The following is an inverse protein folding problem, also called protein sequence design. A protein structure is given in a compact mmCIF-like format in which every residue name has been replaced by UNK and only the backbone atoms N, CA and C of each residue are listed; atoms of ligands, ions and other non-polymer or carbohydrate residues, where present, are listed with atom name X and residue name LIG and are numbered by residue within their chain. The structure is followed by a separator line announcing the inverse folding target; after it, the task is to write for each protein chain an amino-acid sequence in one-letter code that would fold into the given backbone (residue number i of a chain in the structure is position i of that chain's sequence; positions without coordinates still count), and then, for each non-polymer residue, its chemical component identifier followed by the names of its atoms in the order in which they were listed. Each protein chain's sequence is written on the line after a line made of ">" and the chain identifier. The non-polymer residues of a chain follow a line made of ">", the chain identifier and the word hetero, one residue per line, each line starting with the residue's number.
data_IF_760859554201
#
_entry.id   IF_760859554201
#
_cell.length_a   1.000
_cell.length_b   1.000
_cell.length_c   1.000
_cell.angle_alpha   90.00
_cell.angle_beta   90.00
_cell.angle_gamma   90.00
#
_symmetry.space_group_name_H-M   'P 1'
#
loop_
_entity.id
_entity.type
_entity.pdbx_description
1 polymer ?
#
# COMPACT_ATOMS: atom_id res chain seq x y z
N UNK A 1 -4.27 5.41 -19.91
CA UNK A 1 -4.47 6.31 -18.85
C UNK A 1 -6.14 6.74 -18.85
N UNK A 2 -6.84 6.80 -18.03
CA UNK A 2 -7.97 7.39 -17.95
C UNK A 2 -8.56 9.19 -17.49
N UNK A 3 -7.35 9.83 -16.80
CA UNK A 3 -6.73 10.92 -16.08
C UNK A 3 -7.56 12.16 -17.48
N UNK A 4 -8.78 12.46 -17.14
CA UNK A 4 -9.35 13.71 -17.86
C UNK A 4 -9.14 14.66 -17.18
N UNK A 5 -8.37 15.17 -15.83
CA UNK A 5 -8.12 16.16 -15.34
C UNK A 5 -6.70 16.40 -14.49
N UNK A 6 -6.13 17.56 -14.17
CA UNK A 6 -5.20 17.61 -12.89
C UNK A 6 -5.80 17.16 -12.09
N UNK A 7 -7.23 17.81 -11.65
CA UNK A 7 -8.00 18.33 -10.52
C UNK A 7 -8.05 16.20 -10.17
N UNK A 8 -8.20 15.41 -11.25
CA UNK A 8 -8.71 14.17 -11.06
C UNK A 8 -7.50 13.53 -10.72
N UNK A 9 -6.25 13.51 -11.60
CA UNK A 9 -4.86 13.35 -10.96
C UNK A 9 -4.40 13.86 -9.64
N UNK A 10 -4.83 14.56 -9.31
CA UNK A 10 -4.09 15.17 -7.77
C UNK A 10 -4.83 14.80 -6.70
N UNK A 11 -6.35 14.33 -7.13
CA UNK A 11 -7.63 13.83 -6.40
C UNK A 11 -6.80 12.11 -5.90
N UNK A 12 -6.71 11.76 -7.12
CA UNK A 12 -6.38 10.01 -6.87
C UNK A 12 -5.02 10.01 -6.25
N UNK A 13 -3.77 11.20 -6.55
CA UNK A 13 -2.74 10.94 -5.66
C UNK A 13 -2.69 11.17 -4.05
N UNK A 14 -3.77 12.44 -3.88
CA UNK A 14 -4.01 12.58 -2.43
C UNK A 14 -4.36 11.38 -2.19
N UNK A 15 -5.32 10.43 -2.69
CA UNK A 15 -6.12 9.31 -1.70
C UNK A 15 -4.54 8.04 -1.65
N UNK A 16 -3.83 7.92 -2.78
CA UNK A 16 -2.92 6.54 -2.39
C UNK A 16 -1.38 7.75 -1.58
N UNK A 17 -1.68 8.74 -1.15
CA UNK A 17 -1.05 9.22 -0.26
C UNK A 17 -1.29 9.25 1.20
N UNK A 18 -2.73 9.26 1.49
CA UNK A 18 -3.08 8.95 2.44
C UNK A 18 -3.17 7.87 3.02
N UNK A 19 -3.48 6.94 1.89
CA UNK A 19 -3.65 5.45 2.27
C UNK A 19 -2.12 4.74 2.84
N UNK A 20 -0.99 5.53 2.12
CA UNK A 20 0.25 5.23 2.49
C UNK A 20 0.60 5.70 4.05
N UNK A 21 -0.09 6.73 4.18
CA UNK A 21 0.24 7.88 5.73
C UNK A 21 -0.09 6.99 6.43
N UNK A 22 -1.51 6.44 6.13
CA UNK A 22 -2.43 5.55 7.66
C UNK A 22 -1.78 4.41 7.83
N UNK A 23 -1.38 4.05 6.58
CA UNK A 23 -1.10 1.96 6.68
C UNK A 23 0.73 2.82 7.30
N UNK A 24 1.36 3.42 7.39
CA UNK A 24 2.49 3.59 7.83
C UNK A 24 2.28 3.96 9.38
N UNK A 25 1.55 4.41 9.69
CA UNK A 25 1.19 4.33 11.17
C UNK A 25 0.62 3.42 12.30
N UNK A 26 -0.24 2.65 11.10
CA UNK A 26 -0.56 1.58 11.76
C UNK A 26 0.82 0.15 11.89
N UNK A 27 1.52 0.39 10.79
CA UNK A 27 2.71 -0.73 10.61
C UNK A 27 3.62 -0.22 12.04
N UNK A 28 3.70 0.96 12.52
CA UNK A 28 4.79 1.53 13.14
C UNK A 28 4.38 1.18 14.12
N UNK A 29 3.16 1.29 14.92
CA UNK A 29 2.68 0.92 16.04
C UNK A 29 1.37 -0.44 16.26
N UNK A 30 2.10 -1.41 15.45
CA UNK A 30 0.85 -2.35 15.80
C UNK A 30 0.38 -2.84 17.02
N UNK A 31 1.75 -3.12 17.76
CA UNK A 31 1.98 -3.96 19.00
C UNK A 31 0.40 -2.65 19.56
N UNK A 32 0.35 -1.45 19.83
CA UNK A 32 -0.68 -0.30 20.32
C UNK A 32 -1.62 0.29 19.07
N UNK A 33 -2.10 -0.24 18.49
CA UNK A 33 -3.05 -0.06 17.77
C UNK A 33 -4.43 -0.99 17.76
N UNK A 34 -5.31 -0.09 18.09
CA UNK A 34 -6.56 -0.97 18.37
C UNK A 34 -7.37 -0.95 16.90
N UNK A 35 -7.96 -2.31 17.11
CA UNK A 35 -8.60 -2.34 16.17
C UNK A 35 -7.77 -2.60 14.73
N UNK A 36 -6.60 -3.28 14.54
CA UNK A 36 -5.66 -3.66 13.83
C UNK A 36 -6.20 -4.54 12.46
N UNK A 37 -6.75 -5.35 13.05
CA UNK A 37 -7.31 -6.23 11.68
C UNK A 37 -8.23 -5.60 11.15
N UNK A 38 -9.23 -4.77 11.50
CA UNK A 38 -10.54 -3.55 10.76
C UNK A 38 -9.46 -2.91 9.82
N UNK A 39 -9.14 -1.92 10.35
CA UNK A 39 -8.06 -1.06 10.02
C UNK A 39 -6.93 -1.55 8.90
N UNK A 40 -6.75 -2.82 8.60
CA UNK A 40 -5.77 -3.45 7.49
C UNK A 40 -6.76 -4.10 6.81
N UNK A 41 -8.11 -4.77 7.22
CA UNK A 41 -9.22 -4.93 6.06
C UNK A 41 -9.37 -3.76 5.35
N UNK A 42 -9.62 -2.51 6.14
CA UNK A 42 -10.22 -1.41 5.80
C UNK A 42 -8.94 -0.37 4.39
N UNK A 43 -7.99 -1.10 4.67
CA UNK A 43 -6.71 -0.36 3.88
C UNK A 43 -7.11 -0.99 2.53
N UNK A 44 -7.20 -2.61 2.84
CA UNK A 44 -7.14 -3.38 1.76
C UNK A 44 -8.27 -3.07 0.56
N UNK A 45 -9.17 -3.15 1.32
CA UNK A 45 -10.36 -2.71 0.56
C UNK A 45 -10.66 -1.24 -0.07
N UNK A 46 -9.93 -0.14 0.76
CA UNK A 46 -9.59 1.34 -0.34
C UNK A 46 -8.69 0.79 -1.35
N UNK A 47 -7.41 0.23 -1.44
CA UNK A 47 -6.30 0.12 -2.32
C UNK A 47 -7.02 -0.58 -3.38
N UNK A 48 -7.88 -2.10 -2.73
CA UNK A 48 -8.35 -2.59 -4.15
C UNK A 48 -9.40 -1.60 -5.17
N UNK A 49 -9.75 -0.96 -4.12
CA UNK A 49 -10.81 0.12 -4.61
C UNK A 49 -10.22 0.99 -5.92
N UNK A 50 -9.03 1.81 -5.18
CA UNK A 50 -8.50 2.53 -6.71
C UNK A 50 -7.58 1.70 -7.50
N UNK A 51 -7.27 0.58 -7.33
CA UNK A 51 -6.73 -0.07 -8.48
C UNK A 51 -8.11 -0.66 -9.34
N UNK A 52 -9.01 -1.03 -8.98
CA UNK A 52 -9.88 -1.33 -9.71
C UNK A 52 -10.54 0.29 -10.94
N UNK A 53 -10.74 1.74 -9.67
CA UNK A 53 -10.68 2.63 -10.70
C UNK A 53 -9.58 2.76 -12.05
N UNK A 54 -8.63 2.35 -12.13
CA UNK A 54 -7.84 2.68 -13.05
C UNK A 54 -6.92 1.88 -12.84
N UNK A 55 -6.55 1.10 -12.97
CA UNK A 55 -4.88 0.00 -12.89
C UNK A 55 -3.95 0.59 -13.44
N UNK A 56 -3.75 1.07 -14.17
CA UNK A 56 -1.95 1.94 -14.76
C UNK A 56 -2.10 3.50 -13.90
N UNK A 57 -3.45 3.64 -13.91
CA UNK A 57 -2.55 5.22 -12.95
C UNK A 57 -2.53 4.97 -11.73
N UNK A 58 -2.98 3.61 -11.45
CA UNK A 58 -2.68 3.39 -9.70
C UNK A 58 -1.30 3.28 -9.20
N UNK A 59 -1.17 2.19 -10.71
CA UNK A 59 0.38 1.58 -10.15
C UNK A 59 1.82 2.72 -10.56
N UNK A 60 1.59 3.62 -11.53
CA UNK A 60 1.89 4.87 -11.53
C UNK A 60 2.15 6.02 -10.60
N UNK A 61 1.11 6.12 -9.83
CA UNK A 61 0.82 6.93 -8.69
C UNK A 61 1.93 6.27 -7.10
N UNK A 62 1.53 4.98 -7.31
CA UNK A 62 2.46 4.38 -6.45
C UNK A 62 3.76 4.26 -6.46
N UNK A 63 4.34 4.11 -7.69
CA UNK A 63 5.75 4.03 -7.99
C UNK A 63 5.78 5.53 -7.55
N UNK A 64 5.65 6.67 -7.71
CA UNK A 64 5.71 8.15 -7.57
C UNK A 64 5.93 7.96 -6.41
N UNK A 65 5.11 7.96 -5.73
CA UNK A 65 5.00 7.85 -4.01
C UNK A 65 6.07 6.87 -3.34
N UNK A 66 6.08 5.38 -4.02
CA UNK A 66 7.87 4.98 -3.48
C UNK A 66 8.61 5.69 -3.84
N UNK A 67 9.15 6.47 -4.68
CA UNK A 67 9.87 7.07 -4.58
C UNK A 67 10.41 8.44 -4.09
N UNK A 68 9.19 9.15 -3.21
CA UNK A 68 9.50 10.24 -3.23
C UNK A 68 8.46 10.49 -1.54
N UNK A 69 8.51 9.48 -0.92
CA UNK A 69 7.77 8.80 0.09
C UNK A 69 8.40 9.62 1.86
N UNK A 70 7.54 10.83 2.10
CA UNK A 70 7.84 11.06 3.41
C UNK A 70 7.86 9.92 5.17
N UNK A 71 6.73 9.08 4.28
CA UNK A 71 6.29 8.21 5.21
C UNK A 71 7.38 7.12 5.85
N UNK A 72 8.19 6.83 4.66
CA UNK A 72 9.05 5.52 4.99
C UNK A 72 9.34 4.49 4.25
N UNK A 73 10.33 3.85 3.92
CA UNK A 73 10.44 2.37 3.71
C UNK A 73 9.15 1.56 3.42
N UNK A 74 8.79 1.25 4.90
CA UNK A 74 7.92 -0.03 5.06
C UNK A 74 6.76 0.00 4.27
N UNK A 75 6.20 1.46 5.04
CA UNK A 75 5.05 1.23 4.26
C UNK A 75 4.68 1.31 2.96
N UNK A 76 5.56 2.26 1.93
CA UNK A 76 5.60 1.88 0.63
C UNK A 76 5.76 0.84 0.13
N UNK A 77 6.87 0.13 0.83
CA UNK A 77 7.10 -1.74 0.19
C UNK A 77 5.91 -2.18 0.48
N UNK A 78 5.15 -2.25 1.72
CA UNK A 78 4.23 -3.26 2.03
C UNK A 78 2.87 -3.07 0.97
N UNK A 79 2.90 -1.72 0.57
CA UNK A 79 1.44 -0.81 -0.30
C UNK A 79 2.10 -1.74 -1.80
N UNK A 80 3.60 -1.84 -2.13
CA UNK A 80 3.47 -2.10 -3.56
C UNK A 80 3.66 -3.60 -3.83
N UNK A 81 3.85 -4.23 -2.88
CA UNK A 81 3.87 -5.59 -2.96
C UNK A 81 2.48 -6.02 -2.69
N UNK A 82 1.62 -5.27 -1.85
CA UNK A 82 -0.25 -6.04 -1.66
C UNK A 82 -0.68 -5.58 -2.99
N UNK A 83 0.04 -4.36 -3.44
CA UNK A 83 -0.81 -3.96 -5.17
C UNK A 83 -0.30 -5.21 -5.94
N UNK A 84 0.75 -5.34 -6.19
CA UNK A 84 1.49 -6.54 -6.92
C UNK A 84 0.72 -8.15 -6.99
N UNK A 85 0.33 -8.05 -5.59
CA UNK A 85 -0.51 -9.55 -5.22
C UNK A 85 -1.72 -9.80 -5.78
N UNK A 86 -2.51 -7.76 -5.46
CA UNK A 86 -3.73 -8.05 -5.88
C UNK A 86 -3.97 -8.25 -7.45
N UNK A 87 -2.74 -7.79 -8.12
CA UNK A 87 -2.88 -7.93 -9.65
C UNK A 87 -2.24 -9.39 -10.27
N UNK A 88 -1.55 -9.57 -9.62
CA UNK A 88 -1.52 -11.59 -10.06
C UNK A 88 -2.34 -11.85 -9.50
N UNK A 89 -3.46 -12.14 -8.16
CA UNK A 89 -4.32 -12.67 -7.96
C UNK A 89 -5.57 -12.26 -9.20
N UNK A 90 -5.55 -11.38 -9.66
CA UNK A 90 -6.54 -11.48 -10.37
C UNK A 90 -6.19 -12.21 -12.18
N UNK A 91 -5.04 -12.04 -12.25
CA UNK A 91 -4.20 -12.65 -13.63
C UNK A 91 -4.47 -14.36 -12.97
N UNK A 92 -4.15 -14.80 -12.10
CA UNK A 92 -3.86 -16.23 -12.10
C UNK A 92 -5.69 -17.01 -11.32
N UNK A 93 -6.74 -15.62 -11.54
CA UNK A 93 -7.93 -16.26 -11.48
C UNK A 93 -8.19 -16.87 -9.99
N UNK A 94 -8.01 -16.48 -8.97
CA UNK A 94 -7.64 -16.81 -7.24
C UNK A 94 -9.17 -15.97 -7.07
N UNK A 95 -9.86 -16.61 -6.35
CA UNK A 95 -11.16 -16.26 -5.66
C UNK A 95 -10.80 -15.37 -4.48
N UNK A 96 -11.90 -14.71 -4.57
CA UNK A 96 -12.28 -13.59 -3.48
C UNK A 96 -11.45 -13.25 -2.10
N UNK A 97 -11.39 -14.79 -1.26
CA UNK A 97 -10.94 -15.08 0.04
C UNK A 97 -9.80 -15.04 -0.23
N UNK A 98 -8.90 -15.90 -1.72
CA UNK A 98 -7.72 -15.92 -1.66
C UNK A 98 -7.02 -15.05 -1.56
N UNK A 99 -7.44 -14.12 -3.05
CA UNK A 99 -7.28 -12.49 -2.95
C UNK A 99 -6.75 -12.08 -1.65
N UNK A 100 -7.55 -11.92 -1.05
CA UNK A 100 -7.70 -11.05 0.47
C UNK A 100 -6.49 -11.06 1.33
N UNK A 101 -6.60 -12.62 1.60
CA UNK A 101 -5.42 -13.08 2.09
C UNK A 101 -4.27 -13.10 2.00
N UNK A 102 -3.68 -12.94 0.60
CA UNK A 102 -2.83 -12.94 -0.01
C UNK A 102 -2.50 -11.53 -0.06
N UNK A 103 -3.36 -10.42 -0.13
CA UNK A 103 -3.52 -8.48 -0.02
C UNK A 103 -2.52 -8.68 1.29
N UNK A 104 -3.47 -9.23 2.03
CA UNK A 104 -3.58 -8.68 3.65
C UNK A 104 -2.32 -9.52 3.95
N UNK A 105 -1.80 -10.38 3.45
CA UNK A 105 -0.28 -10.81 4.28
C UNK A 105 0.89 -10.39 3.40
N UNK A 106 0.80 -9.72 2.21
CA UNK A 106 1.66 -8.66 1.76
C UNK A 106 1.85 -7.46 2.60
N UNK A 107 0.62 -6.73 3.02
CA UNK A 107 0.27 -5.55 3.52
C UNK A 107 1.28 -5.88 5.24
N UNK A 108 1.18 -6.64 5.30
CA UNK A 108 1.85 -6.65 7.19
C UNK A 108 2.69 -7.95 7.30
N UNK A 109 3.39 -8.71 6.39
CA UNK A 109 4.57 -9.66 6.41
C UNK A 109 5.88 -8.95 7.00
N UNK A 110 5.76 -7.80 7.09
CA UNK A 110 7.28 -7.10 7.90
C UNK A 110 6.56 -6.60 9.28
N UNK A 111 5.93 -6.69 9.40
CA UNK A 111 5.01 -5.96 10.65
C UNK A 111 6.03 -6.01 12.15
N UNK A 112 6.73 -6.67 12.09
CA UNK A 112 7.60 -6.91 13.29
C UNK A 112 9.24 -6.32 13.12
N UNK A 113 9.15 -5.79 11.65
CA UNK A 113 10.48 -5.25 11.06
C UNK A 113 10.75 -3.98 10.69
N UNK A 114 8.92 -3.21 10.97
CA UNK A 114 9.08 -2.02 10.20
C UNK A 114 10.14 -0.92 10.81
N UNK A 115 10.38 -0.58 12.09
CA UNK A 115 11.73 0.13 12.58
C UNK A 115 13.07 -0.20 11.75
N UNK A 116 13.43 -1.35 11.81
CA UNK A 116 14.65 -1.71 11.31
C UNK A 116 14.50 -1.89 10.04
N UNK A 117 13.61 -2.31 8.84
CA UNK A 117 13.71 -1.87 7.70
C UNK A 117 13.71 -0.38 7.51
N UNK A 118 13.11 0.50 7.94
CA UNK A 118 12.96 2.14 7.67
C UNK A 118 14.29 2.47 7.71
N UNK A 119 14.89 2.21 9.47
CA UNK A 119 16.09 2.29 9.55
C UNK A 119 17.67 2.41 8.71
N UNK A 120 17.50 0.98 8.15
CA UNK A 120 18.65 0.01 7.15
C UNK A 120 18.47 0.84 5.48
N UNK A 121 17.11 1.41 5.45
CA UNK A 121 16.64 1.68 4.19
C UNK A 121 17.44 3.42 3.99
N UNK A 122 17.16 4.06 5.32
CA UNK A 122 17.99 5.38 5.50
C UNK A 122 19.62 5.76 5.43
N UNK A 123 20.19 4.46 5.73
CA UNK A 123 21.74 3.77 5.79
C UNK A 123 22.42 4.10 4.08
N UNK A 124 23.25 5.51 4.22
CA UNK A 124 23.93 5.78 2.87
C UNK A 124 25.48 4.65 2.87
N UNK A 125 25.94 4.08 3.84
CA UNK A 125 27.08 3.53 4.00
C UNK A 125 26.42 2.19 4.64
N UNK A 126 27.07 0.84 3.92
CA UNK A 126 26.74 -0.43 4.47
C UNK A 126 27.65 -1.20 5.33
#
# INVERSE_FOLDING_TARGET
>A
MRIQSEHEYEDLLGQWADLESGLGVILSNSAHAQEFVQRITQYDHWMQGLMQHDPDVGLYLLFQLAGNSPVGYSASHALVCATLCHLLAGELMLDTKERNSLVRAALTMNIAMTTLQDKLATQVEK
#
